data_IF_522744766583
#
_entry.id   IF_522744766583
#
_cell.length_a   1.000
_cell.length_b   1.000
_cell.length_c   1.000
_cell.angle_alpha   90.00
_cell.angle_beta   90.00
_cell.angle_gamma   90.00
#
_symmetry.space_group_name_H-M   'P 1'
#
loop_
_entity.id
_entity.type
_entity.pdbx_description
1 polymer ?
#
# COMPACT_ATOMS: atom_id res chain seq x y z
N UNK A 1 -7.62 -33.79 22.20
CA UNK A 1 -7.01 -34.03 20.62
C UNK A 1 -7.89 -33.49 19.84
N UNK A 2 -9.38 -33.65 19.77
CA UNK A 2 -10.05 -32.99 18.78
C UNK A 2 -10.42 -31.37 19.11
N UNK A 3 -9.34 -30.86 19.80
CA UNK A 3 -10.10 -29.28 19.59
C UNK A 3 -8.82 -28.71 19.20
N UNK A 4 -7.54 -29.20 19.29
CA UNK A 4 -6.20 -28.59 18.16
C UNK A 4 -6.35 -29.06 16.91
N UNK A 5 -7.50 -29.84 16.38
CA UNK A 5 -7.67 -30.04 14.88
C UNK A 5 -8.47 -29.39 14.58
N UNK A 6 -9.29 -29.23 15.44
CA UNK A 6 -10.87 -28.03 14.64
C UNK A 6 -10.27 -26.70 14.85
N UNK A 7 -9.49 -25.94 15.57
CA UNK A 7 -8.79 -24.87 15.58
C UNK A 7 -7.62 -24.67 14.44
N UNK A 8 -7.20 -25.87 14.02
CA UNK A 8 -5.85 -25.80 13.02
C UNK A 8 -6.82 -25.55 11.02
N UNK A 9 -7.80 -26.72 11.46
CA UNK A 9 -9.00 -26.73 9.75
C UNK A 9 -9.77 -25.06 10.21
N UNK A 10 -10.20 -24.90 11.21
CA UNK A 10 -10.53 -23.50 11.06
C UNK A 10 -9.98 -22.32 10.58
N UNK A 11 -8.68 -21.85 11.36
CA UNK A 11 -7.86 -20.95 10.34
C UNK A 11 -7.15 -21.26 9.36
N UNK A 12 -7.52 -22.36 8.72
CA UNK A 12 -7.37 -22.62 7.09
C UNK A 12 -8.16 -22.40 6.38
N UNK A 13 -9.80 -22.28 6.87
CA UNK A 13 -10.83 -21.80 5.96
C UNK A 13 -10.73 -20.15 5.99
N UNK A 14 -10.43 -19.80 7.19
CA UNK A 14 -9.99 -17.96 7.73
C UNK A 14 -8.95 -17.38 6.68
N UNK A 15 -8.08 -18.62 6.34
CA UNK A 15 -6.71 -18.15 5.37
C UNK A 15 -7.11 -18.03 4.15
N UNK A 16 -7.73 -18.93 3.57
CA UNK A 16 -8.19 -19.30 2.66
C UNK A 16 -9.55 -17.98 2.17
N UNK A 17 -10.31 -17.57 2.72
CA UNK A 17 -11.06 -16.91 2.82
C UNK A 17 -10.46 -15.41 2.82
N UNK A 18 -9.46 -14.60 3.02
CA UNK A 18 -8.45 -13.67 3.49
C UNK A 18 -7.47 -13.93 1.99
N UNK A 19 -7.30 -15.12 1.57
CA UNK A 19 -6.75 -15.17 -0.15
C UNK A 19 -7.27 -14.50 -0.93
N UNK A 20 -8.65 -15.47 -0.93
CA UNK A 20 -9.28 -14.77 -2.10
C UNK A 20 -9.77 -13.75 -2.39
N UNK A 21 -10.36 -12.88 -0.64
CA UNK A 21 -10.21 -11.15 -0.82
C UNK A 21 -9.12 -10.45 -1.11
N UNK A 22 -7.90 -10.82 -1.12
CA UNK A 22 -7.00 -10.58 -1.51
C UNK A 22 -6.45 -10.29 -3.37
N UNK A 23 -7.40 -11.80 -3.77
CA UNK A 23 -7.28 -11.95 -4.85
C UNK A 23 -7.98 -10.92 -5.32
N UNK A 24 -9.40 -10.47 -5.17
CA UNK A 24 -10.60 -9.82 -5.37
C UNK A 24 -9.76 -8.32 -5.65
N UNK A 25 -9.01 -8.16 -4.94
CA UNK A 25 -8.39 -7.16 -4.59
C UNK A 25 -6.89 -6.79 -5.16
N UNK A 26 -6.68 -7.72 -6.11
CA UNK A 26 -5.29 -7.40 -6.63
C UNK A 26 -5.69 -6.11 -7.41
N UNK A 27 -4.76 -5.28 -7.97
CA UNK A 27 -4.67 -4.67 -8.74
C UNK A 27 -4.34 -4.53 -10.02
N UNK A 28 -5.49 -4.03 -11.40
CA UNK A 28 -5.50 -4.50 -12.13
C UNK A 28 -4.05 -5.04 -12.73
N UNK A 29 -3.57 -6.10 -13.37
CA UNK A 29 -2.27 -6.21 -13.80
C UNK A 29 -2.06 -5.08 -14.53
N UNK A 30 -1.00 -4.57 -14.33
CA UNK A 30 -0.47 -3.87 -15.29
C UNK A 30 0.15 -4.68 -16.49
N UNK A 31 -0.49 -4.55 -17.57
CA UNK A 31 -0.01 -5.16 -18.84
C UNK A 31 1.05 -4.02 -19.13
N UNK A 32 1.99 -4.25 -18.94
CA UNK A 32 3.19 -3.66 -19.10
C UNK A 32 3.71 -4.02 -20.70
N UNK A 33 2.76 -3.46 -21.40
CA UNK A 33 2.61 -3.79 -23.03
C UNK A 33 3.08 -2.72 -23.52
N UNK A 34 3.49 -1.57 -22.93
CA UNK A 34 3.33 0.27 -23.72
C UNK A 34 4.40 0.72 -23.69
N UNK A 35 5.37 1.37 -22.49
CA UNK A 35 6.09 2.51 -22.02
C UNK A 35 7.06 2.42 -20.97
N UNK A 36 8.27 2.22 -21.09
CA UNK A 36 9.08 2.61 -20.32
C UNK A 36 9.09 3.72 -19.26
N UNK A 37 8.67 4.68 -19.69
CA UNK A 37 8.61 6.21 -19.20
C UNK A 37 7.44 6.15 -17.30
N UNK A 38 6.37 5.12 -17.80
CA UNK A 38 5.41 5.44 -16.64
C UNK A 38 6.26 4.37 -15.57
N UNK A 39 6.84 3.54 -16.22
CA UNK A 39 7.84 2.37 -15.63
C UNK A 39 8.71 3.23 -14.56
N UNK A 40 9.62 3.31 -15.12
CA UNK A 40 10.48 4.97 -14.49
C UNK A 40 10.23 5.53 -13.81
N UNK A 41 9.15 6.45 -13.32
CA UNK A 41 8.48 7.42 -13.13
C UNK A 41 7.81 6.72 -11.95
N UNK A 42 6.85 5.21 -12.12
CA UNK A 42 6.82 4.50 -10.94
C UNK A 42 7.73 4.10 -9.62
N UNK A 43 8.45 4.01 -10.57
CA UNK A 43 10.07 3.40 -9.58
C UNK A 43 9.97 4.60 -8.35
N UNK A 44 10.55 6.07 -9.51
CA UNK A 44 10.82 6.71 -8.40
C UNK A 44 10.01 7.31 -7.58
N UNK A 45 8.48 6.97 -7.70
CA UNK A 45 7.33 7.18 -7.11
C UNK A 45 7.25 6.06 -5.48
N UNK A 46 7.70 4.68 -5.90
CA UNK A 46 7.65 3.73 -4.95
C UNK A 46 9.25 3.98 -4.13
N UNK A 47 10.24 4.60 -4.54
CA UNK A 47 11.34 4.86 -4.14
C UNK A 47 11.17 5.92 -3.07
N UNK A 48 10.14 7.42 -3.71
CA UNK A 48 10.02 8.12 -2.58
C UNK A 48 8.86 8.17 -1.21
N UNK A 49 8.43 6.81 -1.61
CA UNK A 49 7.16 6.35 -1.04
C UNK A 49 7.91 5.98 0.44
N UNK A 50 8.87 4.52 0.00
CA UNK A 50 9.45 4.00 0.67
C UNK A 50 10.50 4.78 1.81
N UNK A 51 11.01 5.85 0.91
CA UNK A 51 12.33 6.94 1.58
C UNK A 51 11.09 7.80 2.57
N UNK A 52 10.10 8.72 2.51
CA UNK A 52 9.43 9.29 3.37
C UNK A 52 8.77 8.31 4.50
N UNK A 53 8.50 6.97 4.34
CA UNK A 53 7.86 5.96 5.33
C UNK A 53 9.24 6.02 6.34
N UNK A 54 10.66 5.54 5.55
CA UNK A 54 11.42 5.81 6.56
C UNK A 54 11.69 7.27 7.39
N UNK A 55 11.95 8.14 7.03
CA UNK A 55 12.15 9.19 7.73
C UNK A 55 10.76 9.54 8.66
N UNK A 56 9.86 8.92 8.41
CA UNK A 56 8.64 9.59 9.47
C UNK A 56 8.15 7.99 10.48
N UNK A 57 9.11 7.08 9.83
CA UNK A 57 8.77 5.71 11.02
C UNK A 57 7.67 5.30 10.29
N UNK A 58 6.63 5.14 9.57
CA UNK A 58 5.80 4.72 9.60
C UNK A 58 5.84 3.27 9.46
N UNK A 59 5.13 2.35 10.05
CA UNK A 59 4.87 0.99 9.56
C UNK A 59 4.79 0.57 8.10
N UNK A 60 5.28 -0.99 8.03
CA UNK A 60 5.60 -1.07 6.26
C UNK A 60 3.83 -1.80 6.12
N UNK A 61 3.12 -1.60 7.20
CA UNK A 61 1.49 -1.71 6.58
C UNK A 61 1.51 -0.81 5.55
N UNK A 62 1.29 0.77 5.77
CA UNK A 62 1.77 2.22 5.55
C UNK A 62 2.08 2.21 4.58
N UNK A 63 3.26 1.98 4.27
CA UNK A 63 3.83 1.96 3.18
C UNK A 63 3.30 0.84 2.13
N UNK A 64 3.14 -0.32 2.18
CA UNK A 64 2.97 -1.28 1.06
C UNK A 64 1.17 -0.89 1.22
N UNK A 65 0.44 -0.60 1.42
CA UNK A 65 -1.13 0.46 1.27
C UNK A 65 -0.87 1.63 0.45
N UNK A 66 0.40 2.38 0.63
CA UNK A 66 0.88 3.71 0.12
C UNK A 66 0.79 2.98 -1.53
N UNK A 67 1.58 2.19 -1.66
CA UNK A 67 2.38 1.65 -3.08
C UNK A 67 0.99 1.35 -3.40
N UNK A 68 0.12 -0.17 -3.02
CA UNK A 68 -0.87 -0.50 -3.50
C UNK A 68 -2.02 0.63 -4.17
N UNK A 69 -2.37 1.67 -2.97
CA UNK A 69 -2.82 2.61 -4.04
C UNK A 69 -2.63 3.80 -4.91
N UNK A 70 -1.18 3.78 -5.05
CA UNK A 70 -0.49 4.28 -6.22
C UNK A 70 -0.61 3.41 -7.38
N UNK A 71 -0.31 2.18 -7.09
CA UNK A 71 -0.73 1.37 -8.50
C UNK A 71 -2.11 1.14 -9.28
N UNK A 72 -3.11 1.25 -8.09
CA UNK A 72 -4.34 1.17 -8.83
C UNK A 72 -4.77 2.52 -9.36
N UNK A 73 -4.23 3.66 -8.68
CA UNK A 73 -4.61 4.86 -9.85
C UNK A 73 -3.64 4.68 -10.63
N UNK A 74 -2.67 4.86 -10.84
CA UNK A 74 -1.80 4.38 -11.77
C UNK A 74 -2.57 3.47 -12.56
N UNK A 75 -3.02 2.87 -12.71
CA UNK A 75 -4.30 1.52 -13.58
C UNK A 75 -5.54 2.41 -13.98
N UNK A 76 -5.95 3.01 -13.30
CA UNK A 76 -6.99 3.59 -13.41
C UNK A 76 -7.45 4.69 -13.90
N UNK A 77 -6.36 5.69 -14.13
CA UNK A 77 -6.08 7.15 -14.79
C UNK A 77 -5.62 7.40 -16.23
N UNK A 78 -5.23 5.64 -16.63
CA UNK A 78 -3.89 6.16 -17.35
C UNK A 78 -3.63 7.21 -17.88
N UNK A 79 -3.09 7.53 -16.88
CA UNK A 79 -2.56 9.04 -16.69
C UNK A 79 -1.70 9.60 -17.80
N UNK A 80 -2.27 10.76 -17.91
CA UNK A 80 -2.00 11.08 -19.62
C UNK A 80 -0.63 11.79 -19.43
N UNK A 81 -0.03 10.82 -20.63
CA UNK A 81 1.38 10.52 -20.94
C UNK A 81 1.99 12.26 -20.84
N UNK A 82 3.23 11.79 -20.47
CA UNK A 82 4.10 13.12 -20.06
C UNK A 82 4.03 14.09 -19.38
N UNK A 83 3.50 13.41 -18.05
CA UNK A 83 3.43 14.53 -16.70
C UNK A 83 3.50 14.38 -15.73
N UNK A 84 4.91 13.97 -15.18
CA UNK A 84 5.29 13.07 -14.18
C UNK A 84 5.30 13.69 -12.67
N UNK A 85 4.73 15.19 -12.95
CA UNK A 85 4.49 16.10 -11.95
C UNK A 85 2.68 15.37 -10.90
N UNK A 86 1.95 14.67 -12.01
CA UNK A 86 1.25 14.08 -11.45
C UNK A 86 1.55 12.26 -10.97
N UNK A 87 2.25 11.61 -10.90
CA UNK A 87 3.04 10.41 -10.38
C UNK A 87 3.21 11.14 -9.48
N UNK A 88 3.90 12.13 -9.16
CA UNK A 88 4.72 12.28 -7.88
C UNK A 88 3.41 13.44 -7.19
N UNK A 89 2.44 14.01 -7.67
CA UNK A 89 1.50 14.01 -6.47
C UNK A 89 0.86 13.01 -6.35
N UNK A 90 0.52 11.95 -6.94
CA UNK A 90 -0.09 10.79 -6.43
C UNK A 90 0.62 9.66 -5.20
N UNK A 91 2.36 10.08 -5.43
CA UNK A 91 3.30 9.65 -4.50
C UNK A 91 2.77 10.42 -3.18
N UNK A 92 3.08 11.24 -3.11
CA UNK A 92 2.53 12.67 -1.81
C UNK A 92 1.08 11.95 -1.22
N UNK A 93 0.11 12.27 -2.08
CA UNK A 93 -0.89 11.97 -1.70
C UNK A 93 -1.56 10.40 -1.33
N UNK A 94 -0.79 9.46 -1.62
CA UNK A 94 -1.43 8.15 -1.30
C UNK A 94 -0.87 7.69 -0.07
N UNK A 95 0.38 7.95 0.81
CA UNK A 95 0.83 8.44 1.92
C UNK A 95 0.06 9.26 3.13
N UNK A 96 -0.35 10.47 2.47
CA UNK A 96 -1.02 11.25 3.04
C UNK A 96 -2.55 10.69 3.51
N UNK A 97 -3.16 9.91 2.55
CA UNK A 97 -4.35 9.32 2.99
C UNK A 97 -3.88 8.40 3.98
N UNK A 98 -3.66 7.20 3.52
CA UNK A 98 -2.81 5.99 4.53
C UNK A 98 -2.73 6.45 5.66
N UNK A 99 -2.09 7.28 5.65
CA UNK A 99 -1.42 7.91 7.42
C UNK A 99 -2.27 8.38 8.46
N UNK A 100 -3.54 8.84 7.56
CA UNK A 100 -4.62 9.04 8.45
C UNK A 100 -5.56 7.85 8.51
N UNK A 101 -5.36 6.88 8.07
CA UNK A 101 -6.38 5.94 8.05
C UNK A 101 -5.53 4.99 9.32
N UNK A 102 -4.49 4.27 9.07
CA UNK A 102 -3.73 3.47 9.58
C UNK A 102 -2.88 3.88 10.52
N UNK A 103 -2.06 4.99 11.11
CA UNK A 103 -1.78 6.13 12.06
C UNK A 103 -2.22 7.17 13.22
N UNK A 104 -2.03 6.74 14.06
CA UNK A 104 -2.94 7.24 15.54
C UNK A 104 -2.78 8.50 15.15
N UNK A 105 -1.15 8.88 14.70
CA UNK A 105 -0.53 10.40 15.33
C UNK A 105 -1.00 11.00 14.24
N UNK A 106 -0.89 12.03 14.34
CA UNK A 106 -0.97 13.21 13.35
C UNK A 106 0.19 13.44 12.34
N UNK A 107 0.64 12.91 11.68
CA UNK A 107 1.80 13.59 10.09
C UNK A 107 1.63 14.84 9.77
N UNK A 108 2.08 15.83 9.61
CA UNK A 108 2.69 17.38 8.99
C UNK A 108 2.65 16.58 7.41
N UNK A 109 2.37 17.51 6.56
CA UNK A 109 2.39 17.37 4.86
C UNK A 109 3.50 16.69 4.18
N UNK A 110 3.52 15.66 3.98
CA UNK A 110 4.91 14.26 3.51
C UNK A 110 5.25 15.42 1.93
N UNK A 111 6.18 16.30 2.18
CA UNK A 111 6.76 16.78 0.87
C UNK A 111 8.27 17.22 0.89
N UNK A 112 8.94 16.14 1.91
CA UNK A 112 10.25 16.19 1.48
C UNK A 112 10.70 15.91 0.61
N UNK A 113 11.80 16.40 -0.41
CA UNK A 113 12.69 16.15 -1.17
C UNK A 113 11.88 16.02 -2.77
N UNK A 114 10.83 16.71 -2.65
CA UNK A 114 9.68 16.79 -3.97
C UNK A 114 10.16 17.74 -4.82
N UNK A 115 10.29 17.45 -6.18
CA UNK A 115 10.46 18.45 -7.64
C UNK A 115 9.53 19.37 -7.08
N UNK A 116 8.24 19.01 -7.26
CA UNK A 116 7.03 20.02 -7.31
C UNK A 116 6.67 20.03 -5.81
N UNK A 117 6.22 21.19 -5.60
CA UNK A 117 5.26 21.36 -3.81
C UNK A 117 4.30 21.99 -4.38
N UNK A 118 3.30 20.67 -4.08
CA UNK A 118 1.50 21.25 -3.76
C UNK A 118 0.80 21.83 -2.92
N UNK A 119 -0.02 22.72 -3.28
CA UNK A 119 -0.74 23.10 -1.68
C UNK A 119 -1.59 22.20 -1.48
N UNK A 120 -1.72 22.09 0.40
CA UNK A 120 -2.32 21.31 0.93
C UNK A 120 -3.79 20.89 0.23
N UNK A 121 -4.33 21.79 -0.13
CA UNK A 121 -5.92 21.92 -0.76
C UNK A 121 -5.86 20.70 -2.24
N UNK A 122 -5.00 20.72 -2.57
CA UNK A 122 -4.36 20.02 -4.05
C UNK A 122 -4.38 18.81 -3.48
N UNK A 123 -3.64 18.05 -2.67
CA UNK A 123 -3.57 16.99 -1.86
C UNK A 123 -4.81 16.46 -1.34
N UNK A 124 -5.37 17.30 -0.75
CA UNK A 124 -6.69 16.91 0.00
C UNK A 124 -7.78 16.37 -0.82
N UNK A 125 -7.89 17.25 -2.29
CA UNK A 125 -8.84 16.90 -3.48
C UNK A 125 -8.10 16.00 -4.00
N UNK A 126 -6.80 15.21 -4.11
CA UNK A 126 -6.58 14.36 -4.69
C UNK A 126 -6.90 12.78 -3.76
N UNK A 127 -6.76 13.26 -2.11
CA UNK A 127 -7.06 12.30 -1.18
C UNK A 127 -8.83 11.61 -1.32
N UNK A 128 -9.70 12.07 -1.79
CA UNK A 128 -10.57 12.49 -2.25
C UNK A 128 -11.02 11.72 -3.43
N UNK A 129 -10.30 11.53 -4.15
CA UNK A 129 -9.80 11.36 -5.32
C UNK A 129 -9.45 9.67 -5.34
N UNK A 130 -8.97 9.33 -4.49
CA UNK A 130 -8.08 7.89 -4.15
C UNK A 130 -9.44 7.53 -3.70
N UNK A 131 -9.81 8.39 -2.60
CA UNK A 131 -11.34 7.27 -1.71
C UNK A 131 -12.18 6.91 -3.01
N UNK A 132 -12.75 7.63 -3.83
CA UNK A 132 -13.38 7.55 -4.43
C UNK A 132 -12.87 6.74 -5.58
N UNK A 133 -12.09 6.59 -6.25
CA UNK A 133 -11.21 5.12 -6.81
C UNK A 133 -11.55 3.96 -6.54
N UNK A 134 -10.92 3.50 -5.17
CA UNK A 134 -11.07 2.89 -4.09
C UNK A 134 -12.50 2.68 -3.56
N UNK A 135 -13.67 3.19 -4.05
CA UNK A 135 -14.58 3.26 -3.39
C UNK A 135 -15.30 2.94 -1.92
N UNK A 136 -14.10 3.78 -1.22
CA UNK A 136 -13.59 4.11 0.23
C UNK A 136 -13.48 2.68 0.79
N UNK A 137 -13.12 1.51 0.16
CA UNK A 137 -12.25 0.50 0.33
C UNK A 137 -10.85 0.52 1.00
N UNK A 138 -10.42 1.00 2.10
CA UNK A 138 -9.33 0.96 2.90
C UNK A 138 -8.71 0.26 3.25
N UNK A 139 -9.34 -0.64 3.87
CA UNK A 139 -8.67 -1.98 4.79
C UNK A 139 -8.35 -3.33 3.44
N UNK A 140 -7.68 -2.79 2.98
CA UNK A 140 -7.31 -3.67 1.80
C UNK A 140 -6.49 -4.81 2.25
N UNK A 141 -6.96 -6.48 2.44
CA UNK A 141 -6.02 -7.58 2.70
C UNK A 141 -4.64 -7.27 2.08
N UNK A 142 -3.63 -7.41 2.67
CA UNK A 142 -2.26 -7.64 1.91
C UNK A 142 -1.60 -8.78 2.83
N UNK A 143 -0.58 -9.43 1.93
CA UNK A 143 0.17 -10.24 2.06
C UNK A 143 0.99 -10.34 3.63
N UNK A 144 0.96 -8.83 4.16
CA UNK A 144 1.58 -9.08 5.45
C UNK A 144 0.58 -9.54 6.63
N UNK A 145 -0.86 -9.52 6.24
CA UNK A 145 -1.35 -9.71 7.21
C UNK A 145 -1.72 -11.29 7.00
N UNK A 146 -1.09 -12.16 6.70
CA UNK A 146 -0.82 -13.85 7.00
C UNK A 146 0.66 -14.30 6.54
N UNK A 147 1.11 -13.08 6.64
CA UNK A 147 2.67 -13.24 6.91
C UNK A 147 3.41 -13.96 8.04
N UNK A 148 3.20 -13.32 9.08
CA UNK A 148 3.10 -14.22 11.01
C UNK A 148 2.41 -15.81 10.81
N UNK A 149 1.31 -15.57 9.91
CA UNK A 149 0.80 -17.19 9.84
C UNK A 149 1.57 -17.92 8.87
N UNK A 150 2.33 -17.21 7.74
CA UNK A 150 2.95 -18.00 7.17
C UNK A 150 4.41 -18.62 7.97
N UNK A 151 4.78 -17.70 8.51
CA UNK A 151 6.45 -17.89 9.25
C UNK A 151 6.19 -19.29 10.47
N UNK A 152 4.86 -18.90 10.66
CA UNK A 152 4.97 -19.72 12.12
C UNK A 152 4.43 -21.39 11.38
N UNK A 153 4.17 -21.62 10.28
CA UNK A 153 3.75 -22.43 9.55
C UNK A 153 4.99 -23.19 8.59
N UNK A 154 6.01 -22.63 8.04
CA UNK A 154 7.15 -23.07 7.70
C UNK A 154 8.24 -23.21 8.99
N UNK A 155 7.82 -23.16 10.29
CA UNK A 155 8.77 -23.89 11.12
C UNK A 155 10.02 -22.74 11.87
N UNK A 156 10.13 -21.75 11.40
CA UNK A 156 10.90 -20.81 12.01
C UNK A 156 10.81 -20.69 12.99
N UNK A 157 11.05 -20.48 14.14
CA UNK A 157 11.17 -20.57 15.34
C UNK A 157 12.73 -18.86 15.58
N UNK A 158 12.23 -18.26 14.50
CA UNK A 158 12.86 -17.29 14.27
C UNK A 158 12.55 -15.72 15.01
N UNK A 159 12.75 -15.03 15.85
CA UNK A 159 12.24 -14.01 16.40
C UNK A 159 12.23 -12.74 15.54
N UNK A 160 11.66 -13.04 14.41
CA UNK A 160 11.74 -11.76 13.64
C UNK A 160 10.21 -11.06 14.05
N UNK A 161 9.41 -11.14 14.80
CA UNK A 161 8.12 -10.87 15.42
C UNK A 161 8.37 -9.39 15.37
N UNK A 162 9.28 -8.96 15.54
CA UNK A 162 9.65 -7.26 16.27
C UNK A 162 10.36 -5.84 15.14
N UNK A 163 10.60 -6.63 13.95
CA UNK A 163 11.36 -6.03 13.11
C UNK A 163 10.48 -5.17 11.78
N UNK A 164 9.64 -5.77 11.59
CA UNK A 164 8.98 -5.68 10.49
C UNK A 164 7.50 -5.14 10.49
N UNK A 165 7.27 -4.72 12.02
CA UNK A 165 6.09 -4.26 12.19
C UNK A 165 6.53 -2.38 12.78
N UNK A 166 7.84 -2.45 13.17
CA UNK A 166 7.63 -1.01 13.21
C UNK A 166 8.25 0.36 12.25
#
# INVERSE_FOLDING_TARGET
>A
MEIHQNEHQQEDEEFLLFFAKEAEQQPPCFYVGTHESLVTDRQKAMEWILKVSAINRFTTLTAVLSINYLDRLLSTFQLQRGKPWMVQLLAITCPSLVTKVEEIQHVPLLQVDTKYVFEAKTICRKELLVLSTLKWKMHLVTPLSFLDRIIRRLGSKTHLHCEFLK
#
